data_IF_911394194598
#
_entry.id   IF_911394194598
#
_cell.length_a   1.000
_cell.length_b   1.000
_cell.length_c   1.000
_cell.angle_alpha   90.00
_cell.angle_beta   90.00
_cell.angle_gamma   90.00
#
_symmetry.space_group_name_H-M   'P 1'
#
loop_
_entity.id
_entity.type
_entity.pdbx_description
1 polymer ?
#
# COMPACT_ATOMS: atom_id res chain seq x y z
N UNK A 1 -11.09 -0.85 3.58
CA UNK A 1 -9.27 -0.37 3.23
C UNK A 1 -8.14 -0.91 4.30
N UNK A 2 -7.55 -1.92 3.67
CA UNK A 2 -6.51 -2.36 4.39
C UNK A 2 -4.82 -1.97 3.84
N UNK A 3 -4.22 -1.46 4.66
CA UNK A 3 -2.62 -0.88 4.74
C UNK A 3 -1.77 -1.36 5.09
N UNK A 4 -0.80 -2.15 4.59
CA UNK A 4 0.44 -2.60 5.43
C UNK A 4 1.73 -2.37 4.99
N UNK A 5 2.49 -2.19 6.15
CA UNK A 5 3.66 -2.03 6.17
C UNK A 5 4.49 -2.33 7.04
N UNK A 6 5.89 -2.69 6.30
CA UNK A 6 6.99 -3.48 7.09
C UNK A 6 8.38 -2.92 6.53
N UNK A 7 8.37 -2.59 8.23
CA UNK A 7 9.90 -1.64 8.37
C UNK A 7 10.84 -2.38 9.22
N UNK A 8 12.34 -2.72 8.52
CA UNK A 8 13.22 -3.36 9.05
C UNK A 8 13.91 -2.12 9.96
N UNK A 9 14.40 -2.74 11.01
CA UNK A 9 15.02 -1.96 11.85
C UNK A 9 16.87 -2.61 11.53
N UNK A 10 18.20 -1.84 12.04
CA UNK A 10 19.33 -2.57 11.53
C UNK A 10 20.13 -3.11 12.56
N UNK A 11 19.33 -3.00 13.62
CA UNK A 11 19.45 -4.29 15.06
C UNK A 11 19.01 -5.53 14.31
N UNK A 12 19.49 -6.22 14.79
CA UNK A 12 19.26 -8.36 14.20
C UNK A 12 17.83 -8.22 14.62
N UNK A 13 16.96 -7.39 14.87
CA UNK A 13 15.74 -7.64 15.35
C UNK A 13 14.93 -7.45 14.52
N UNK A 14 14.11 -8.60 14.30
CA UNK A 14 12.88 -8.80 13.46
C UNK A 14 12.31 -7.79 13.04
N UNK A 15 11.99 -7.18 11.61
CA UNK A 15 11.45 -6.18 11.28
C UNK A 15 10.09 -5.71 11.66
N UNK A 16 9.60 -4.74 11.68
CA UNK A 16 8.20 -4.11 12.14
C UNK A 16 7.09 -3.91 11.38
N UNK A 17 6.11 -4.71 11.54
CA UNK A 17 5.01 -4.85 10.76
C UNK A 17 3.30 -3.56 11.48
N UNK A 18 3.52 -2.93 10.65
CA UNK A 18 2.52 -1.71 10.54
C UNK A 18 1.23 -2.43 9.60
N UNK A 19 -0.30 -2.72 10.38
CA UNK A 19 -1.32 -2.47 9.61
C UNK A 19 -2.21 -2.23 10.09
N UNK A 20 -3.32 -1.83 9.53
CA UNK A 20 -4.41 -1.48 9.82
C UNK A 20 -5.70 -1.45 8.94
N UNK A 21 -7.31 -1.34 9.02
CA UNK A 21 -7.93 -1.19 8.25
C UNK A 21 -8.38 0.60 8.73
N UNK A 22 -8.31 1.36 7.41
CA UNK A 22 -9.53 2.43 7.43
C UNK A 22 -11.46 2.40 6.83
N UNK A 23 -12.58 2.80 7.35
CA UNK A 23 -13.41 2.73 7.38
C UNK A 23 -14.03 4.24 6.75
N UNK A 24 -15.26 3.60 5.81
CA UNK A 24 -15.70 5.31 6.12
C UNK A 24 -14.75 6.11 4.87
N UNK A 25 -14.14 5.37 3.90
CA UNK A 25 -13.25 5.97 3.02
C UNK A 25 -14.28 6.01 1.82
N UNK A 26 -14.13 7.70 0.99
CA UNK A 26 -14.88 7.93 -0.34
C UNK A 26 -14.70 5.90 -1.20
N UNK A 27 -16.07 5.90 -1.56
CA UNK A 27 -15.76 4.95 -2.60
C UNK A 27 -15.29 5.15 -3.79
N UNK A 28 -15.29 6.01 -4.76
CA UNK A 28 -15.03 6.64 -5.22
C UNK A 28 -13.03 6.17 -5.54
N UNK A 29 -12.16 7.05 -4.70
CA UNK A 29 -11.67 6.97 -3.91
C UNK A 29 -10.81 5.33 -3.93
N UNK A 30 -11.79 4.20 -3.15
CA UNK A 30 -11.64 2.91 -3.16
C UNK A 30 -11.15 2.11 -4.90
N UNK A 31 -11.62 2.57 -5.58
CA UNK A 31 -11.92 2.40 -6.93
C UNK A 31 -11.11 3.15 -8.01
N UNK A 32 -10.09 4.14 -7.89
CA UNK A 32 -8.93 4.72 -8.39
C UNK A 32 -7.59 4.22 -8.01
N UNK A 33 -7.06 3.38 -9.38
CA UNK A 33 -6.58 2.66 -8.89
C UNK A 33 -4.75 3.36 -9.07
N UNK A 34 -5.25 4.74 -10.21
CA UNK A 34 -4.06 5.20 -10.52
C UNK A 34 -3.88 6.05 -9.48
N UNK A 35 -4.95 6.47 -8.87
CA UNK A 35 -4.36 7.51 -7.51
C UNK A 35 -4.33 6.86 -6.19
N UNK A 36 -4.53 5.62 -6.24
CA UNK A 36 -3.85 4.44 -5.11
C UNK A 36 -2.78 4.55 -5.37
N UNK A 37 -2.34 4.10 -6.16
CA UNK A 37 -0.80 3.95 -6.60
C UNK A 37 -0.11 5.19 -6.00
N UNK A 38 -0.55 6.68 -6.89
CA UNK A 38 -0.25 8.22 -6.37
C UNK A 38 0.59 7.96 -4.90
N UNK A 39 -0.87 7.83 -4.18
CA UNK A 39 -0.63 7.88 -2.81
C UNK A 39 0.25 6.44 -2.28
N UNK A 40 0.52 5.78 -2.51
CA UNK A 40 1.72 4.76 -2.07
C UNK A 40 2.78 5.32 -2.59
N UNK A 41 3.01 6.02 -3.62
CA UNK A 41 4.69 6.14 -4.21
C UNK A 41 4.60 7.87 -3.40
N UNK A 42 3.76 7.79 -2.83
CA UNK A 42 3.81 9.86 -2.52
C UNK A 42 4.53 9.40 -0.53
N UNK A 43 3.66 7.65 -0.12
CA UNK A 43 4.14 7.28 1.19
C UNK A 43 5.20 7.14 1.14
N UNK A 44 5.85 6.59 -0.09
CA UNK A 44 7.44 6.27 -0.01
C UNK A 44 8.37 7.13 0.53
N UNK A 45 8.16 8.30 -0.70
CA UNK A 45 8.80 9.33 -0.65
C UNK A 45 8.56 10.25 1.00
N UNK A 46 7.95 10.44 1.51
CA UNK A 46 7.31 10.72 2.72
C UNK A 46 7.90 10.08 4.08
N UNK A 47 8.12 8.99 3.99
CA UNK A 47 8.64 7.96 4.69
C UNK A 47 10.30 8.00 3.93
N UNK A 48 10.92 8.85 3.25
CA UNK A 48 12.21 8.74 2.88
C UNK A 48 12.72 6.84 2.71
N UNK A 49 11.69 6.38 1.83
CA UNK A 49 11.80 4.65 1.60
C UNK A 49 12.74 4.84 -0.29
N UNK A 50 13.13 4.14 -0.54
CA UNK A 50 13.98 4.11 -1.90
C UNK A 50 12.97 2.90 -2.99
N UNK A 51 12.15 3.74 -3.73
CA UNK A 51 10.93 2.97 -4.31
C UNK A 51 11.69 2.32 -5.58
N UNK A 52 11.27 1.00 -5.14
CA UNK A 52 12.03 0.00 -6.32
C UNK A 52 10.91 -0.62 -7.84
N UNK A 53 9.86 -1.02 -7.23
CA UNK A 53 8.54 -1.19 -8.28
C UNK A 53 7.30 -1.22 -6.94
N UNK A 54 6.09 -0.44 -8.38
CA UNK A 54 5.02 -0.63 -7.87
C UNK A 54 3.74 -1.39 -8.40
N UNK A 55 3.29 -2.21 -8.12
CA UNK A 55 2.16 -3.37 -9.01
C UNK A 55 1.12 -3.04 -8.86
N UNK A 56 -0.49 -2.80 -9.04
CA UNK A 56 -1.60 -2.54 -8.57
C UNK A 56 -2.29 -3.50 -9.53
N UNK A 57 -3.76 -4.18 -8.93
CA UNK A 57 -4.69 -4.51 -9.58
C UNK A 57 -5.76 -4.03 -9.55
N UNK A 58 -6.69 -3.91 -10.33
CA UNK A 58 -7.87 -3.73 -9.98
C UNK A 58 -8.82 -4.75 -10.58
N UNK A 59 -9.66 -5.28 -9.44
CA UNK A 59 -10.84 -6.04 -9.34
C UNK A 59 -12.18 -5.77 -9.64
N UNK A 60 -12.82 -6.50 -11.06
CA UNK A 60 -14.10 -5.97 -11.75
C UNK A 60 -14.96 -7.09 -11.76
N UNK A 61 -16.24 -6.47 -11.46
CA UNK A 61 -17.55 -7.28 -11.20
C UNK A 61 -17.93 -8.46 -10.29
N UNK A 62 -19.27 -8.67 -9.86
CA UNK A 62 -19.44 -9.68 -9.26
C UNK A 62 -19.28 -8.61 -7.53
N UNK A 63 -19.43 -9.24 -6.28
CA UNK A 63 -19.25 -8.62 -5.28
C UNK A 63 -18.14 -8.77 -4.91
N UNK A 64 -16.96 -8.43 -5.45
CA UNK A 64 -15.41 -8.17 -5.35
C UNK A 64 -15.02 -7.48 -6.38
N UNK A 65 -15.27 -5.90 -5.99
CA UNK A 65 -14.58 -4.55 -6.29
C UNK A 65 -13.65 -3.93 -5.60
N UNK A 66 -13.01 -3.65 -6.31
CA UNK A 66 -11.67 -3.28 -5.38
C UNK A 66 -10.39 -3.04 -6.13
N UNK A 67 -9.27 -2.51 -5.45
CA UNK A 67 -8.10 -2.70 -5.60
C UNK A 67 -7.03 -2.73 -4.81
N UNK A 68 -5.89 -3.25 -5.64
CA UNK A 68 -4.73 -3.56 -4.90
C UNK A 68 -3.54 -2.90 -4.88
N UNK A 69 -2.73 -2.60 -4.51
CA UNK A 69 -1.38 -1.92 -4.52
C UNK A 69 -0.48 -2.06 -3.92
N UNK A 70 0.60 -2.77 -4.08
CA UNK A 70 2.00 -2.73 -3.65
C UNK A 70 3.08 -2.21 -4.03
N UNK A 71 4.02 -1.52 -3.36
CA UNK A 71 5.10 -1.01 -3.59
C UNK A 71 6.34 -1.68 -3.00
N UNK A 72 7.09 -1.83 -3.89
CA UNK A 72 8.37 -2.67 -3.41
C UNK A 72 9.32 -1.74 -3.10
N UNK A 73 10.16 -1.30 -2.17
CA UNK A 73 10.68 -0.71 -1.65
C UNK A 73 12.44 -1.19 -0.97
N UNK A 74 13.43 -0.58 -0.98
CA UNK A 74 14.55 -1.34 -0.66
C UNK A 74 14.84 -1.80 0.83
N UNK A 75 14.27 -1.68 1.78
CA UNK A 75 13.96 -1.21 3.32
C UNK A 75 12.72 -2.58 3.55
N UNK A 76 11.42 -2.21 2.37
CA UNK A 76 10.13 -3.23 2.83
C UNK A 76 9.67 -3.37 1.71
N UNK A 77 7.91 -3.15 2.09
CA UNK A 77 7.14 -2.93 1.38
C UNK A 77 5.77 -2.30 1.72
N UNK A 78 5.32 -1.75 1.39
CA UNK A 78 3.68 -0.58 1.26
C UNK A 78 2.78 -2.17 0.42
N UNK A 79 1.77 -1.79 0.99
CA UNK A 79 0.54 -2.37 0.41
C UNK A 79 -1.01 -2.07 0.82
N UNK A 80 -2.09 -1.46 0.11
CA UNK A 80 -3.43 -1.28 0.33
C UNK A 80 -3.88 -2.23 -0.49
N UNK A 81 -5.13 -2.53 0.09
CA UNK A 81 -6.45 -3.55 -0.48
C UNK A 81 -7.06 -2.46 -0.49
N UNK A 82 -8.00 -2.42 -1.16
CA UNK A 82 -9.75 -1.54 -0.97
C UNK A 82 -10.40 -2.80 -1.47
#
# INVERSE_FOLDING_TARGET
MQATTQAQTKTPVVGKHVYGELYGVDEGLLRDEDRLRRVVIEAAHIANMHLVEVNSWRFKGGDKEGVSVIALVLESHIAIHT
#
